data_IF_491569822692
#
_entry.id   IF_491569822692
#
_cell.length_a   1.000
_cell.length_b   1.000
_cell.length_c   1.000
_cell.angle_alpha   90.00
_cell.angle_beta   90.00
_cell.angle_gamma   90.00
#
_symmetry.space_group_name_H-M   'P 1'
#
loop_
_entity.id
_entity.type
_entity.pdbx_description
1 polymer ?
#
# COMPACT_ATOMS: atom_id res chain seq x y z
N UNK A 1 -21.48 -17.39 -4.01
CA UNK A 1 -20.58 -17.70 -3.06
C UNK A 1 -20.08 -16.67 -2.23
N UNK A 2 -20.12 -16.34 -0.96
CA UNK A 2 -19.98 -15.39 -0.54
C UNK A 2 -18.13 -15.35 0.71
N UNK A 3 -17.84 -14.71 0.43
CA UNK A 3 -16.36 -14.61 1.34
C UNK A 3 -15.81 -13.69 1.88
N UNK A 4 -15.76 -14.16 3.37
CA UNK A 4 -14.95 -12.90 4.04
C UNK A 4 -13.58 -13.32 4.05
N UNK A 5 -13.09 -11.76 3.90
CA UNK A 5 -11.73 -11.42 3.73
C UNK A 5 -11.15 -10.65 5.28
N UNK A 6 -9.53 -11.40 5.61
CA UNK A 6 -9.39 -10.59 7.22
C UNK A 6 -8.01 -10.31 6.46
N UNK A 7 -7.77 -8.88 6.75
CA UNK A 7 -6.24 -8.45 6.80
C UNK A 7 -5.71 -7.79 8.06
N UNK A 8 -4.60 -8.09 8.83
CA UNK A 8 -4.08 -7.52 9.66
C UNK A 8 -2.67 -7.48 9.54
N UNK A 9 -1.84 -7.48 8.62
CA UNK A 9 -0.67 -7.58 8.04
C UNK A 9 0.31 -6.25 8.64
N UNK A 10 0.05 -5.14 9.06
CA UNK A 10 0.56 -4.10 9.53
C UNK A 10 -0.33 -3.37 10.66
N UNK A 11 -0.53 -2.40 10.02
CA UNK A 11 -1.43 -1.29 10.54
C UNK A 11 -2.99 -1.01 10.75
N UNK A 12 -3.10 -1.22 9.57
CA UNK A 12 -4.43 -1.54 8.88
C UNK A 12 -5.25 -2.61 9.28
N UNK A 13 -6.52 -2.76 10.22
CA UNK A 13 -7.90 -3.78 10.65
C UNK A 13 -8.75 -3.86 9.39
N UNK A 14 -8.31 -4.19 7.93
CA UNK A 14 -9.43 -4.74 7.10
C UNK A 14 -10.07 -5.99 7.37
N UNK A 15 -11.10 -5.91 7.02
CA UNK A 15 -12.18 -7.17 6.75
C UNK A 15 -13.51 -6.57 5.51
N UNK A 16 -13.53 -7.55 4.34
CA UNK A 16 -14.39 -7.46 3.26
C UNK A 16 -15.22 -8.53 3.46
N UNK A 17 -16.57 -8.34 2.71
CA UNK A 17 -17.50 -9.47 2.12
C UNK A 17 -17.55 -9.21 0.78
N UNK A 18 -17.14 -10.05 0.43
CA UNK A 18 -17.43 -10.02 -1.18
C UNK A 18 -18.24 -11.43 -1.85
N UNK A 19 -19.12 -11.11 -2.93
CA UNK A 19 -19.83 -12.36 -3.27
C UNK A 19 -19.08 -12.59 -4.69
N UNK A 20 -18.99 -13.69 -5.25
CA UNK A 20 -18.79 -14.41 -6.18
C UNK A 20 -19.61 -14.03 -7.37
N UNK A 21 -19.84 -13.83 -8.42
CA UNK A 21 -20.85 -13.60 -9.56
C UNK A 21 -20.49 -14.77 -10.43
N UNK A 22 -21.37 -15.97 -10.71
CA UNK A 22 -20.80 -16.79 -12.12
C UNK A 22 -20.77 -16.31 -12.86
N UNK A 23 -19.66 -16.37 -13.85
CA UNK A 23 -19.82 -15.94 -15.24
C UNK A 23 -19.42 -17.18 -16.18
N UNK A 24 -20.50 -17.08 -17.33
CA UNK A 24 -20.11 -17.58 -18.62
C UNK A 24 -19.11 -18.34 -19.46
N UNK A 25 -18.50 -17.29 -18.66
CA UNK A 25 -17.19 -17.13 -19.47
C UNK A 25 -15.57 -17.72 -19.04
N UNK A 26 -14.62 -18.70 -19.09
CA UNK A 26 -14.00 -19.85 -18.57
C UNK A 26 -12.50 -18.56 -18.10
N UNK A 27 -12.67 -17.03 -18.33
CA UNK A 27 -11.69 -16.12 -17.70
C UNK A 27 -11.64 -15.85 -17.18
N UNK A 28 -11.87 -15.72 -15.62
CA UNK A 28 -11.77 -14.66 -14.45
C UNK A 28 -13.27 -14.73 -13.59
N UNK A 29 -13.13 -14.84 -12.31
CA UNK A 29 -14.21 -14.56 -11.65
C UNK A 29 -14.41 -13.19 -11.33
N UNK A 30 -15.87 -13.20 -11.62
CA UNK A 30 -16.62 -11.33 -11.32
C UNK A 30 -16.84 -11.46 -9.88
N UNK A 31 -16.53 -10.81 -9.08
CA UNK A 31 -17.19 -10.74 -7.59
C UNK A 31 -17.63 -9.38 -7.19
N UNK A 32 -18.52 -8.80 -6.42
CA UNK A 32 -19.05 -7.47 -6.05
C UNK A 32 -18.53 -7.92 -4.69
N UNK A 33 -18.03 -6.35 -4.58
CA UNK A 33 -17.51 -6.03 -2.58
C UNK A 33 -18.61 -5.31 -2.14
N UNK A 34 -19.52 -6.14 -1.20
CA UNK A 34 -20.61 -6.08 -0.14
C UNK A 34 -20.45 -4.92 0.69
N UNK A 35 -18.97 -5.32 1.41
CA UNK A 35 -18.83 -4.11 2.32
C UNK A 35 -17.01 -4.54 2.19
N UNK A 36 -16.32 -2.89 2.76
CA UNK A 36 -14.80 -3.07 3.26
C UNK A 36 -14.90 -2.04 4.27
N UNK A 37 -14.75 -2.30 5.17
CA UNK A 37 -14.24 -1.75 6.69
C UNK A 37 -12.84 -1.80 6.89
N UNK A 38 -12.34 -0.43 6.99
CA UNK A 38 -10.87 -0.44 7.28
C UNK A 38 -10.91 0.40 9.18
N UNK A 39 -10.15 0.21 9.79
CA UNK A 39 -9.55 0.49 10.71
C UNK A 39 -7.96 0.77 10.94
N UNK A 40 -8.05 1.96 10.67
CA UNK A 40 -6.94 2.65 10.48
C UNK A 40 -5.78 2.82 12.05
N UNK A 41 -4.60 2.63 11.70
CA UNK A 41 -3.80 2.96 13.43
C UNK A 41 -2.59 4.15 13.44
N UNK A 42 -2.95 4.75 11.58
CA UNK A 42 -1.95 6.23 11.89
C UNK A 42 -2.09 6.89 13.36
N UNK A 43 -2.97 7.39 13.52
CA UNK A 43 -3.22 8.15 14.85
C UNK A 43 -2.50 7.73 16.11
N UNK A 44 -2.86 6.48 16.13
CA UNK A 44 -1.65 5.43 17.29
C UNK A 44 -0.39 5.50 17.10
N UNK A 45 0.45 5.34 16.02
CA UNK A 45 1.39 5.18 15.29
C UNK A 45 2.30 6.75 15.05
N UNK A 46 1.50 7.55 14.48
CA UNK A 46 1.86 8.79 14.46
C UNK A 46 2.70 9.60 15.32
N UNK A 47 2.31 9.83 16.87
CA UNK A 47 3.88 10.16 18.38
C UNK A 47 5.05 9.29 17.93
N UNK A 48 5.02 7.96 17.02
CA UNK A 48 6.50 7.14 17.27
C UNK A 48 7.23 7.50 16.12
N UNK A 49 6.45 7.97 14.85
CA UNK A 49 6.68 8.21 13.49
C UNK A 49 6.88 6.94 12.37
N UNK A 50 6.50 6.25 13.01
CA UNK A 50 6.48 4.91 12.37
C UNK A 50 5.64 3.41 13.17
N UNK A 51 5.33 2.58 12.60
CA UNK A 51 4.65 1.63 13.44
C UNK A 51 5.56 0.81 14.36
N UNK A 52 5.09 0.59 15.36
CA UNK A 52 5.31 -0.08 16.51
C UNK A 52 4.49 -1.78 17.15
N UNK A 53 5.38 -2.61 16.25
CA UNK A 53 5.00 -4.13 16.25
C UNK A 53 3.59 -4.44 16.95
N UNK A 54 4.08 -4.33 18.48
CA UNK A 54 3.46 -4.79 19.54
C UNK A 54 1.94 -3.86 20.11
N UNK A 55 2.43 -2.97 19.69
CA UNK A 55 1.22 -2.25 19.56
C UNK A 55 -0.05 -2.09 18.83
N UNK A 56 0.81 -2.33 16.99
CA UNK A 56 -0.23 -2.55 16.14
C UNK A 56 -1.29 -3.78 16.66
N UNK A 57 -0.45 -5.00 17.25
CA UNK A 57 -0.98 -6.13 17.31
C UNK A 57 -2.28 -5.73 18.60
N UNK A 58 -1.91 -5.42 19.23
CA UNK A 58 -3.12 -4.84 20.19
C UNK A 58 -4.33 -3.96 20.04
N UNK A 59 -3.69 -3.65 18.86
CA UNK A 59 -4.91 -2.44 18.10
C UNK A 59 -5.16 -3.37 17.22
N UNK A 60 -5.20 -4.00 16.30
CA UNK A 60 -5.90 -5.52 16.01
C UNK A 60 -6.66 -6.12 16.63
N UNK A 61 -6.13 -6.30 17.56
CA UNK A 61 -7.18 -7.54 18.92
C UNK A 61 -8.29 -6.35 19.51
N UNK A 62 -8.02 -5.29 19.29
CA UNK A 62 -9.25 -4.31 20.28
C UNK A 62 -10.29 -3.98 18.40
N UNK A 63 -9.94 -4.06 17.28
CA UNK A 63 -10.73 -3.46 16.41
C UNK A 63 -11.35 -4.94 15.58
N UNK A 64 -10.86 -5.81 15.91
CA UNK A 64 -10.82 -7.24 14.31
C UNK A 64 -12.24 -7.43 14.72
N UNK A 65 -13.12 -7.70 15.95
CA UNK A 65 -14.17 -8.06 16.42
C UNK A 65 -15.47 -6.95 15.53
N UNK A 66 -15.07 -6.11 16.31
CA UNK A 66 -15.89 -4.37 15.60
C UNK A 66 -16.46 -4.21 14.37
N UNK A 67 -14.58 -4.50 13.51
CA UNK A 67 -14.60 -4.50 12.36
C UNK A 67 -15.47 -5.78 11.31
N UNK A 68 -15.72 -6.47 11.96
CA UNK A 68 -16.14 -7.84 11.23
C UNK A 68 -17.89 -7.64 11.60
N UNK A 69 -18.43 -7.04 12.52
CA UNK A 69 -20.04 -6.63 12.87
C UNK A 69 -20.33 -5.79 11.91
N UNK A 70 -19.43 -4.76 11.70
CA UNK A 70 -19.69 -3.23 11.17
C UNK A 70 -19.63 -3.89 9.84
N UNK A 71 -18.72 -5.12 8.85
CA UNK A 71 -18.73 -5.17 7.81
C UNK A 71 -19.88 -6.22 7.63
N UNK A 72 -20.36 -7.39 8.16
CA UNK A 72 -21.27 -8.45 8.00
C UNK A 72 -22.56 -7.24 8.12
N UNK A 73 -22.92 -6.13 8.74
CA UNK A 73 -24.17 -5.51 8.79
C UNK A 73 -24.04 -4.63 7.31
N UNK A 74 -23.13 -3.69 7.24
CA UNK A 74 -23.05 -3.29 5.59
C UNK A 74 -23.41 -3.97 4.35
N UNK A 75 -22.69 -5.43 4.91
CA UNK A 75 -23.15 -6.42 3.37
C UNK A 75 -24.64 -7.06 3.82
N UNK A 76 -25.02 -6.60 4.64
CA UNK A 76 -26.46 -7.29 4.75
C UNK A 76 -26.46 -8.66 4.80
N UNK A 77 -25.37 -9.25 5.37
CA UNK A 77 -25.35 -10.38 6.13
C UNK A 77 -24.81 -10.79 7.29
N UNK A 78 -25.05 -12.34 7.47
CA UNK A 78 -24.22 -12.98 8.90
C UNK A 78 -23.20 -13.96 8.63
N UNK A 79 -22.56 -14.07 9.87
CA UNK A 79 -22.07 -15.28 9.80
C UNK A 79 -21.48 -16.40 9.00
N UNK A 80 -23.30 -17.04 9.03
CA UNK A 80 -23.77 -17.83 8.62
C UNK A 80 -23.80 -17.89 7.10
N UNK A 81 -23.82 -16.59 6.47
CA UNK A 81 -24.17 -16.73 5.14
C UNK A 81 -22.46 -16.94 4.54
N UNK A 82 -21.32 -17.41 5.46
CA UNK A 82 -20.29 -16.75 5.12
C UNK A 82 -19.92 -18.36 4.64
N UNK A 83 -19.58 -18.51 3.24
CA UNK A 83 -18.80 -19.73 2.62
C UNK A 83 -17.30 -20.15 2.78
N UNK A 84 -16.62 -18.92 2.78
CA UNK A 84 -15.36 -19.14 2.78
C UNK A 84 -14.58 -18.16 3.72
N UNK A 85 -13.38 -18.01 4.30
CA UNK A 85 -12.86 -17.47 4.86
C UNK A 85 -11.42 -17.17 4.26
N UNK A 86 -10.64 -16.00 4.04
CA UNK A 86 -9.47 -15.47 3.41
C UNK A 86 -8.88 -14.78 4.24
N UNK A 87 -7.70 -15.28 4.51
CA UNK A 87 -6.87 -14.54 5.90
C UNK A 87 -5.37 -14.13 5.02
N UNK A 88 -5.03 -12.89 5.52
CA UNK A 88 -3.61 -12.57 4.67
C UNK A 88 -2.65 -13.61 5.93
N UNK A 89 -1.78 -14.24 5.58
CA UNK A 89 -0.74 -14.95 6.54
C UNK A 89 1.04 -14.34 6.09
N UNK A 90 0.88 -13.20 5.63
CA UNK A 90 2.28 -13.10 4.98
C UNK A 90 2.41 -12.74 3.14
N UNK A 91 3.57 -11.57 3.13
CA UNK A 91 4.24 -10.92 4.12
C UNK A 91 3.33 -9.79 5.42
N UNK A 92 3.89 -9.48 6.67
CA UNK A 92 3.87 -8.47 7.50
C UNK A 92 4.46 -8.72 8.75
N UNK A 93 3.90 -7.63 9.76
CA UNK A 93 4.19 -8.13 10.95
C UNK A 93 4.05 -9.01 11.71
N UNK A 94 4.98 -9.92 12.65
CA UNK A 94 4.34 -11.64 12.86
C UNK A 94 3.15 -10.83 14.07
N UNK A 95 3.08 -10.31 14.66
CA UNK A 95 2.24 -10.21 16.18
C UNK A 95 1.29 -9.71 15.50
N UNK A 96 0.81 -9.06 14.92
CA UNK A 96 -0.04 -8.40 13.74
C UNK A 96 -1.06 -9.46 12.93
N UNK A 97 -0.11 -9.95 12.37
CA UNK A 97 -0.44 -11.00 11.41
C UNK A 97 -1.37 -12.71 11.96
N UNK A 98 -0.67 -12.66 13.70
CA UNK A 98 -1.40 -13.76 14.26
C UNK A 98 -2.54 -13.83 15.21
N UNK A 99 -2.69 -12.25 15.07
CA UNK A 99 -4.20 -11.41 15.67
C UNK A 99 -5.58 -12.14 14.25
N UNK A 100 -5.10 -11.57 13.27
CA UNK A 100 -6.15 -12.28 11.95
C UNK A 100 -6.25 -13.66 12.01
N UNK A 101 -5.08 -14.12 11.70
CA UNK A 101 -5.17 -16.00 11.13
C UNK A 101 -5.47 -16.71 12.71
N UNK A 102 -5.85 -16.33 13.78
CA UNK A 102 -6.29 -16.96 14.71
C UNK A 102 -7.47 -16.18 15.02
N UNK A 103 -8.06 -14.72 14.99
CA UNK A 103 -9.61 -14.79 14.93
C UNK A 103 -10.06 -15.59 13.78
N UNK A 104 -9.52 -15.82 12.52
CA UNK A 104 -9.65 -16.86 11.29
C UNK A 104 -9.88 -18.07 11.58
N UNK A 105 -9.15 -18.33 11.93
CA UNK A 105 -8.94 -20.00 12.62
C UNK A 105 -10.70 -20.06 13.72
N UNK A 106 -10.57 -19.17 15.03
CA UNK A 106 -11.63 -19.43 15.75
C UNK A 106 -12.98 -19.37 15.06
N UNK A 107 -13.08 -18.14 14.12
CA UNK A 107 -14.58 -18.53 13.12
C UNK A 107 -14.51 -19.97 12.65
N UNK A 108 -13.87 -20.08 11.98
CA UNK A 108 -13.68 -21.42 10.85
C UNK A 108 -14.01 -22.66 11.45
N UNK A 109 -13.27 -22.79 12.43
CA UNK A 109 -13.55 -23.79 14.07
C UNK A 109 -14.92 -23.32 14.57
N UNK A 110 -15.65 -22.44 14.70
CA UNK A 110 -16.28 -21.97 15.44
C UNK A 110 -18.13 -22.40 13.88
N UNK A 111 -17.81 -22.37 12.90
CA UNK A 111 -18.87 -22.18 12.34
C UNK A 111 -18.65 -23.12 11.10
N UNK A 112 -17.49 -24.22 11.47
CA UNK A 112 -17.58 -25.09 10.05
C UNK A 112 -17.24 -24.53 8.49
N UNK A 113 -16.93 -23.59 8.47
CA UNK A 113 -16.09 -22.83 7.40
C UNK A 113 -14.80 -22.86 7.06
N UNK A 114 -14.84 -22.77 5.60
CA UNK A 114 -12.86 -23.26 4.90
C UNK A 114 -12.71 -22.15 5.09
N UNK A 115 -11.25 -22.26 5.37
CA UNK A 115 -10.02 -21.35 5.31
C UNK A 115 -9.48 -20.97 4.25
N UNK A 116 -9.06 -20.01 3.89
CA UNK A 116 -8.01 -19.83 2.89
C UNK A 116 -6.96 -18.85 3.05
N UNK A 117 -5.49 -19.14 2.95
CA UNK A 117 -4.65 -18.34 3.21
C UNK A 117 -3.96 -17.51 2.25
N UNK A 118 -3.59 -15.99 2.31
CA UNK A 118 -3.53 -15.28 1.10
C UNK A 118 -2.42 -14.49 1.55
N UNK A 119 -1.20 -14.65 0.29
CA UNK A 119 -0.37 -13.85 0.55
C UNK A 119 -0.68 -11.91 -0.10
N UNK A 120 -0.24 -11.12 0.78
CA UNK A 120 -0.58 -9.81 1.36
C UNK A 120 0.08 -9.01 -0.28
N UNK A 121 0.76 -9.05 -0.38
CA UNK A 121 1.49 -8.82 -1.56
C UNK A 121 0.82 -8.85 -2.73
N UNK A 122 0.30 -10.07 -2.89
CA UNK A 122 -0.86 -10.90 -3.97
C UNK A 122 -2.02 -10.23 -4.43
N UNK A 123 -2.63 -9.64 -2.64
CA UNK A 123 -3.62 -9.18 -2.46
C UNK A 123 -3.30 -7.69 -3.20
N UNK A 124 -2.33 -7.19 -2.76
CA UNK A 124 -2.29 -5.88 -3.83
C UNK A 124 -2.62 -5.50 -4.55
N UNK A 125 -1.65 -6.68 -5.55
CA UNK A 125 -1.62 -6.81 -7.02
C UNK A 125 -2.76 -6.90 -7.19
N UNK A 126 -3.61 -7.60 -7.17
CA UNK A 126 -5.52 -7.85 -7.47
C UNK A 126 -6.23 -6.90 -7.19
N UNK A 127 -6.08 -6.40 -5.77
CA UNK A 127 -6.70 -5.15 -5.61
C UNK A 127 -6.67 -4.31 -6.64
N UNK A 128 -5.40 -3.48 -7.48
CA UNK A 128 -4.87 -2.87 -7.84
C UNK A 128 -5.86 -2.97 -9.55
N UNK A 129 -5.48 -4.25 -9.99
CA UNK A 129 -6.58 -5.01 -10.90
C UNK A 129 -7.78 -4.55 -11.09
N UNK A 130 -8.26 -5.04 -10.03
CA UNK A 130 -9.71 -5.07 -9.49
C UNK A 130 -10.46 -3.71 -9.72
N UNK A 131 -9.76 -2.95 -8.80
CA UNK A 131 -9.87 -1.06 -8.54
C UNK A 131 -10.33 -1.10 -9.76
N UNK A 132 -9.61 -0.23 -10.80
CA UNK A 132 -9.47 -0.21 -12.28
C UNK A 132 -10.32 -0.43 -12.90
N UNK A 133 -11.39 -1.20 -12.88
CA UNK A 133 -12.48 -1.97 -13.54
C UNK A 133 -13.77 -1.21 -12.58
N UNK A 134 -13.32 -0.67 -11.47
CA UNK A 134 -14.71 -0.22 -11.03
C UNK A 134 -14.89 1.43 -11.03
N UNK A 135 -13.55 2.07 -11.19
CA UNK A 135 -13.49 3.30 -10.70
C UNK A 135 -13.98 4.01 -12.31
N UNK A 136 -13.87 3.91 -13.23
CA UNK A 136 -14.35 4.20 -14.97
C UNK A 136 -15.69 4.18 -15.43
N UNK A 137 -16.21 4.69 -15.41
CA UNK A 137 -17.47 4.43 -16.40
C UNK A 137 -17.89 3.53 -16.89
N UNK A 138 -18.77 2.40 -17.18
CA UNK A 138 -19.56 1.87 -18.22
C UNK A 138 -19.19 1.70 -19.43
N UNK A 139 -17.85 1.57 -19.46
CA UNK A 139 -17.28 1.14 -21.14
C UNK A 139 -16.35 0.68 -20.90
N UNK A 140 -15.80 -0.13 -19.75
CA UNK A 140 -14.66 -0.98 -19.71
C UNK A 140 -15.25 -2.49 -20.04
N UNK A 141 -15.26 -3.43 -21.17
CA UNK A 141 -15.92 -3.71 -21.67
C UNK A 141 -14.98 -5.31 -21.03
N UNK A 142 -14.78 -6.30 -20.65
CA UNK A 142 -14.66 -7.83 -19.70
C UNK A 142 -13.11 -8.08 -20.19
N UNK A 143 -12.86 -7.57 -20.79
CA UNK A 143 -10.94 -7.83 -22.24
C UNK A 143 -9.77 -7.12 -21.27
N UNK A 144 -10.15 -6.19 -20.20
CA UNK A 144 -8.98 -6.00 -19.89
C UNK A 144 -8.07 -6.44 -18.88
N UNK A 145 -8.36 -7.64 -18.45
CA UNK A 145 -7.09 -8.30 -17.32
C UNK A 145 -6.71 -8.96 -18.01
N UNK A 146 -7.01 -9.35 -19.18
CA UNK A 146 -6.35 -10.93 -20.08
C UNK A 146 -4.83 -10.56 -20.51
N UNK A 147 -4.49 -9.47 -20.60
CA UNK A 147 -3.12 -9.17 -21.29
C UNK A 147 -1.80 -9.37 -20.43
N UNK A 148 -1.76 -10.78 -20.39
CA UNK A 148 -0.27 -11.51 -19.66
C UNK A 148 1.03 -11.81 -20.69
N UNK A 149 1.99 -11.01 -20.71
CA UNK A 149 2.76 -11.22 -19.28
C UNK A 149 2.43 -9.44 -19.01
N UNK A 150 2.53 -9.23 -17.69
CA UNK A 150 1.93 -7.93 -17.09
C UNK A 150 3.51 -7.52 -15.99
N UNK A 151 3.55 -6.14 -16.09
CA UNK A 151 4.33 -5.82 -14.95
C UNK A 151 3.92 -5.23 -14.09
N UNK A 152 4.12 -5.61 -12.58
CA UNK A 152 3.44 -4.98 -11.21
C UNK A 152 4.78 -4.45 -10.74
N UNK A 153 4.27 -2.53 -10.17
CA UNK A 153 5.52 -2.17 -9.33
C UNK A 153 4.81 -2.24 -8.00
N UNK A 154 5.38 -2.79 -7.26
CA UNK A 154 5.00 -2.52 -6.01
C UNK A 154 5.66 -1.78 -5.29
N UNK A 155 4.89 -0.77 -4.48
CA UNK A 155 5.28 0.23 -3.10
C UNK A 155 4.76 0.61 -2.29
N UNK A 156 5.83 0.21 -1.42
CA UNK A 156 4.80 0.59 0.06
C UNK A 156 5.59 1.11 1.44
N UNK A 157 5.39 1.09 2.45
CA UNK A 157 6.21 1.39 3.26
C UNK A 157 7.52 0.50 3.28
N UNK A 158 7.32 -0.95 3.95
CA UNK A 158 7.62 -2.44 4.04
C UNK A 158 8.46 -2.45 2.66
N UNK A 159 7.80 -2.31 1.33
CA UNK A 159 8.04 -3.36 0.30
C UNK A 159 8.07 -2.69 -0.74
N UNK A 160 9.36 -2.89 -1.80
CA UNK A 160 9.59 -1.87 -3.42
C UNK A 160 9.90 -3.22 -4.08
N UNK A 161 8.86 -3.81 -5.47
CA UNK A 161 9.50 -4.96 -5.36
C UNK A 161 8.57 -4.37 -7.41
N UNK A 162 9.58 -5.05 -8.10
CA UNK A 162 9.16 -5.22 -9.05
C UNK A 162 8.69 -6.54 -9.59
N UNK A 163 7.52 -7.10 -10.08
CA UNK A 163 7.12 -8.92 -10.22
C UNK A 163 6.47 -8.97 -11.15
N UNK A 164 7.23 -9.51 -12.30
CA UNK A 164 6.52 -10.35 -13.67
C UNK A 164 5.22 -10.94 -13.13
N UNK A 165 3.88 -10.69 -13.56
CA UNK A 165 2.89 -11.66 -13.79
C UNK A 165 3.22 -12.48 -15.10
N UNK A 166 3.34 -13.53 -14.95
CA UNK A 166 3.34 -14.64 -16.30
C UNK A 166 1.99 -14.79 -16.59
N UNK A 167 0.58 -15.13 -15.48
CA UNK A 167 -0.45 -15.49 -15.34
C UNK A 167 -0.90 -15.31 -13.93
N UNK A 168 -2.21 -14.97 -14.27
CA UNK A 168 -2.87 -15.31 -12.89
C UNK A 168 -2.09 -16.48 -11.46
N UNK A 169 -2.10 -15.62 -10.46
CA UNK A 169 -1.04 -17.05 -9.17
C UNK A 169 0.22 -17.22 -9.91
N UNK A 170 0.96 -16.51 -10.91
CA UNK A 170 2.28 -17.22 -11.10
C UNK A 170 3.59 -15.63 -11.46
N UNK A 171 4.08 -15.87 -10.50
CA UNK A 171 4.63 -14.06 -10.20
C UNK A 171 5.94 -14.86 -9.88
N UNK A 172 6.89 -13.91 -10.52
CA UNK A 172 8.12 -13.71 -10.50
C UNK A 172 8.65 -12.57 -10.02
N UNK A 173 9.57 -12.32 -9.10
CA UNK A 173 9.79 -10.67 -8.49
C UNK A 173 11.40 -10.78 -9.53
N UNK A 174 11.22 -9.92 -10.47
CA UNK A 174 12.51 -9.83 -11.38
C UNK A 174 13.59 -8.14 -10.53
N UNK A 175 13.06 -8.04 -9.36
CA UNK A 175 13.87 -6.45 -8.82
C UNK A 175 13.07 -6.45 -7.21
N UNK A 176 14.06 -5.72 -6.66
CA UNK A 176 13.54 -5.58 -5.30
C UNK A 176 14.38 -4.62 -4.60
N UNK A 177 14.31 -3.90 -3.71
CA UNK A 177 15.13 -2.92 -3.40
C UNK A 177 16.13 -3.73 -2.28
N UNK A 178 17.32 -3.21 -2.22
CA UNK A 178 18.36 -4.17 -1.16
C UNK A 178 18.40 -3.16 -0.07
N UNK A 179 18.20 -2.37 -0.03
CA UNK A 179 18.02 -1.77 1.47
C UNK A 179 16.74 -0.77 2.08
N UNK A 180 16.01 0.08 2.02
CA UNK A 180 15.42 0.80 2.84
C UNK A 180 14.33 0.47 1.46
N UNK A 181 13.00 0.22 1.58
CA UNK A 181 11.65 0.49 0.88
C UNK A 181 11.49 2.17 0.68
N UNK A 182 10.79 2.45 -0.56
CA UNK A 182 10.40 3.46 -1.02
C UNK A 182 10.08 4.33 0.18
N UNK A 183 8.07 3.76 0.89
CA UNK A 183 7.35 4.38 1.35
C UNK A 183 8.64 4.68 2.85
N UNK A 184 9.48 3.88 3.06
CA UNK A 184 10.46 3.95 4.10
C UNK A 184 11.09 5.15 4.16
N UNK A 185 12.00 5.18 2.59
CA UNK A 185 12.47 6.34 2.85
C UNK A 185 11.49 7.46 2.72
N UNK A 186 10.34 7.80 2.32
CA UNK A 186 9.55 8.76 2.24
C UNK A 186 9.52 9.10 3.92
N UNK A 187 9.16 8.00 4.91
CA UNK A 187 9.35 8.35 6.03
C UNK A 187 10.38 9.20 6.92
N UNK A 188 11.33 8.38 6.69
CA UNK A 188 12.34 8.96 7.22
C UNK A 188 13.01 10.29 6.96
N UNK A 189 12.67 10.65 5.01
CA UNK A 189 12.94 12.02 4.89
C UNK A 189 11.68 13.49 5.44
N UNK A 190 10.70 12.81 5.51
CA UNK A 190 10.05 13.60 6.31
C UNK A 190 9.89 13.77 7.65
N UNK A 191 10.64 12.68 8.37
CA UNK A 191 11.16 12.69 9.92
C UNK A 191 11.85 14.11 9.66
N UNK A 192 12.90 13.73 8.84
CA UNK A 192 14.39 14.49 8.50
C UNK A 192 13.70 16.48 8.71
N UNK A 193 12.97 16.69 7.69
CA UNK A 193 12.12 18.01 7.18
C UNK A 193 11.02 18.11 8.17
N UNK A 194 10.78 17.41 9.94
CA UNK A 194 9.53 17.71 10.75
C UNK A 194 8.41 18.19 9.70
N UNK A 195 7.67 17.14 9.05
CA UNK A 195 6.57 16.71 8.29
C UNK A 195 5.38 16.07 8.79
N UNK A 196 6.12 15.37 9.57
CA UNK A 196 5.29 14.01 10.44
C UNK A 196 4.97 12.82 9.78
N UNK A 197 4.10 12.14 10.24
CA UNK A 197 3.96 10.85 9.73
C UNK A 197 2.45 10.66 9.37
N UNK A 198 2.09 9.71 8.18
CA UNK A 198 2.98 9.30 7.59
C UNK A 198 3.75 10.06 6.26
N UNK A 199 5.11 9.63 5.99
CA UNK A 199 6.11 10.46 5.35
C UNK A 199 5.73 11.02 3.93
N UNK A 200 4.99 9.42 3.45
CA UNK A 200 4.57 9.90 1.60
C UNK A 200 3.82 10.63 1.60
N UNK A 201 2.62 11.08 2.02
CA UNK A 201 1.64 11.79 2.23
C UNK A 201 1.84 13.51 2.28
N UNK A 202 2.73 13.29 3.34
CA UNK A 202 2.97 14.64 4.06
C UNK A 202 4.14 15.23 2.78
N UNK A 203 5.03 14.67 2.48
CA UNK A 203 6.23 15.33 1.42
C UNK A 203 5.64 15.66 0.18
N UNK A 204 4.32 14.86 -0.85
CA UNK A 204 3.25 14.92 -1.59
C UNK A 204 2.90 16.37 -1.81
N UNK A 205 2.09 16.20 -0.19
CA UNK A 205 1.08 17.46 -0.02
C UNK A 205 2.26 18.85 -0.03
N UNK A 206 3.40 18.70 0.40
CA UNK A 206 4.35 19.82 0.04
C UNK A 206 5.06 20.01 -0.94
N UNK A 207 5.40 19.49 -1.43
CA UNK A 207 5.90 19.14 -3.54
C UNK A 207 4.72 19.90 -4.06
N UNK A 208 3.62 19.10 -3.84
CA UNK A 208 2.19 20.18 -4.75
C UNK A 208 1.74 21.35 -4.66
N UNK A 209 3.00 21.91 -3.44
CA UNK A 209 2.53 23.82 -3.00
C UNK A 209 3.72 24.22 -3.78
N UNK A 210 4.53 23.46 -4.05
CA UNK A 210 5.98 24.13 -4.72
C UNK A 210 5.56 24.12 -6.40
N UNK A 211 5.30 22.83 -6.86
CA UNK A 211 4.58 22.48 -7.80
C UNK A 211 3.72 23.54 -8.62
N UNK A 212 2.17 24.00 -7.70
CA UNK A 212 1.33 24.55 -8.36
C UNK A 212 2.29 26.07 -8.16
N UNK A 213 3.02 26.44 -7.53
CA UNK A 213 3.65 27.85 -7.11
C UNK A 213 4.28 28.29 -8.63
N UNK A 214 5.38 27.13 -8.78
CA UNK A 214 6.11 27.04 -9.78
C UNK A 214 5.76 27.07 -11.62
N UNK A 215 4.05 26.24 -11.42
CA UNK A 215 3.92 26.53 -13.08
C UNK A 215 3.44 28.09 -13.11
N UNK A 216 2.85 28.87 -11.94
CA UNK A 216 2.34 29.88 -12.02
C UNK A 216 3.31 30.95 -12.28
N UNK A 217 4.18 30.88 -11.54
CA UNK A 217 5.86 31.20 -11.82
C UNK A 217 6.42 31.35 -13.47
N UNK A 218 6.25 30.28 -13.88
CA UNK A 218 7.09 29.80 -14.88
C UNK A 218 6.11 30.68 -16.35
N UNK A 219 4.67 30.71 -16.19
CA UNK A 219 3.61 30.97 -16.64
C UNK A 219 3.78 32.74 -17.23
N UNK A 220 4.17 33.17 -16.31
CA UNK A 220 4.22 34.69 -16.08
C UNK A 220 5.77 35.21 -16.32
N UNK A 221 7.14 34.75 -16.22
CA UNK A 221 8.46 34.51 -16.31
C UNK A 221 8.46 34.80 -17.99
N UNK A 222 9.37 35.83 -18.13
CA UNK A 222 10.10 36.09 -19.49
C UNK A 222 10.72 35.00 -20.15
N UNK A 223 10.66 33.95 -21.29
CA UNK A 223 11.36 33.06 -21.62
C UNK A 223 12.64 32.64 -20.99
N UNK A 224 13.61 33.80 -20.74
CA UNK A 224 14.79 33.88 -20.20
C UNK A 224 15.45 33.54 -18.86
N UNK A 225 14.30 33.81 -17.91
CA UNK A 225 14.85 33.57 -16.84
C UNK A 225 13.73 32.18 -16.11
N UNK A 226 13.13 31.26 -16.93
CA UNK A 226 12.28 30.08 -16.98
C UNK A 226 13.36 29.25 -16.30
N UNK A 227 14.32 29.15 -16.55
CA UNK A 227 15.75 28.07 -16.38
C UNK A 227 16.05 28.29 -15.14
N UNK A 228 16.00 29.16 -14.18
CA UNK A 228 16.55 29.68 -12.83
C UNK A 228 15.80 29.10 -12.09
N UNK A 229 15.23 28.10 -11.59
CA UNK A 229 14.72 27.13 -10.61
C UNK A 229 16.35 26.04 -10.16
N UNK A 230 16.41 26.86 -8.92
CA UNK A 230 17.69 25.71 -8.82
C UNK A 230 17.35 24.04 -8.57
N UNK A 231 17.44 23.34 -9.44
CA UNK A 231 16.73 21.46 -9.45
C UNK A 231 18.12 20.90 -8.85
N UNK A 232 17.71 20.69 -7.51
CA UNK A 232 18.35 20.00 -6.88
C UNK A 232 18.31 18.80 -7.27
N UNK A 233 19.55 18.03 -7.65
CA UNK A 233 20.22 16.66 -8.37
C UNK A 233 20.40 15.72 -7.33
N UNK A 234 19.45 15.34 -6.87
CA UNK A 234 19.36 13.81 -6.25
C UNK A 234 20.05 13.03 -6.50
N UNK A 235 20.93 12.08 -6.12
CA UNK A 235 21.17 10.87 -6.74
C UNK A 235 20.55 9.92 -7.04
N UNK A 236 20.58 8.89 -8.13
CA UNK A 236 19.88 7.96 -8.44
C UNK A 236 20.66 6.50 -7.70
N UNK A 237 20.64 5.86 -6.99
CA UNK A 237 22.15 4.74 -6.61
C UNK A 237 21.14 3.69 -7.63
N UNK A 238 21.82 3.01 -8.43
CA UNK A 238 21.51 1.81 -8.95
C UNK A 238 21.20 1.56 -9.89
N UNK A 239 21.03 2.85 -10.88
CA UNK A 239 21.00 3.30 -11.64
C UNK A 239 21.65 2.36 -13.22
N UNK A 240 22.39 2.53 -13.22
CA UNK A 240 23.67 2.04 -13.80
C UNK A 240 23.64 0.19 -13.72
N UNK A 241 23.47 -0.09 -12.88
CA UNK A 241 23.24 -1.38 -12.36
C UNK A 241 22.60 -2.66 -13.48
N UNK A 242 23.12 -3.77 -13.76
CA UNK A 242 22.03 -4.25 -15.24
C UNK A 242 21.43 -5.09 -14.48
N UNK A 243 20.52 -4.79 -13.59
CA UNK A 243 19.95 -5.29 -12.84
C UNK A 243 18.45 -4.75 -12.62
N UNK A 244 17.35 -5.13 -11.90
CA UNK A 244 16.17 -4.18 -11.52
C UNK A 244 15.69 -3.84 -10.23
N UNK A 245 17.46 -3.93 -9.87
CA UNK A 245 16.85 -3.88 -7.93
C UNK A 245 16.98 -2.17 -7.89
N UNK A 246 16.45 -1.63 -6.71
CA UNK A 246 16.39 -0.72 -6.02
C UNK A 246 17.38 0.12 -4.86
N UNK A 247 17.74 1.01 -5.05
CA UNK A 247 18.42 1.72 -3.59
C UNK A 247 17.82 2.81 -3.02
N UNK A 248 17.26 2.84 -1.42
CA UNK A 248 17.01 4.07 -1.56
C UNK A 248 17.47 5.02 -0.10
N UNK A 249 18.47 3.74 0.29
CA UNK A 249 19.40 4.18 1.62
C UNK A 249 20.35 5.40 1.63
N UNK A 250 20.57 5.50 0.19
CA UNK A 250 21.39 6.51 -0.43
C UNK A 250 20.57 7.91 -0.59
N UNK A 251 20.00 7.95 -0.88
CA UNK A 251 18.65 8.80 -1.36
C UNK A 251 18.44 9.59 0.19
N UNK A 252 18.09 9.06 1.03
CA UNK A 252 17.93 9.40 2.46
C UNK A 252 19.37 10.26 2.89
N UNK A 253 20.42 10.14 2.69
CA UNK A 253 21.62 10.07 3.42
C UNK A 253 21.87 11.19 2.55
N UNK A 254 21.57 11.48 1.53
CA UNK A 254 21.69 13.11 0.19
C UNK A 254 21.23 13.76 0.63
N UNK A 255 19.80 13.40 1.60
CA UNK A 255 18.90 14.61 1.80
C UNK A 255 19.51 15.44 2.94
N UNK A 256 19.49 14.39 4.00
CA UNK A 256 20.16 14.38 5.24
C UNK A 256 21.52 15.54 4.82
N UNK A 257 22.29 15.50 4.41
CA UNK A 257 23.90 16.23 4.07
C UNK A 257 23.21 17.35 3.37
N UNK A 258 22.50 17.69 2.49
CA UNK A 258 21.78 18.62 2.01
C UNK A 258 21.21 19.79 3.15
N UNK A 259 20.05 19.21 3.69
CA UNK A 259 19.39 20.10 4.74
C UNK A 259 20.92 20.06 6.10
N UNK A 260 22.10 19.63 6.29
CA UNK A 260 22.95 20.03 6.76
C UNK A 260 23.71 21.24 6.46
N UNK A 261 24.17 21.23 5.06
CA UNK A 261 24.88 22.16 4.47
C UNK A 261 24.05 23.01 4.09
N UNK A 262 22.71 23.90 3.67
CA UNK A 262 21.73 24.77 4.25
C UNK A 262 21.84 25.31 5.50
N UNK A 263 21.78 24.12 6.71
CA UNK A 263 21.83 25.00 8.05
C UNK A 263 22.69 26.12 8.29
N UNK A 264 24.18 25.66 8.00
CA UNK A 264 25.71 25.62 8.09
C UNK A 264 25.61 27.15 7.27
N UNK A 265 25.11 27.22 6.30
CA UNK A 265 25.18 28.22 5.45
C UNK A 265 23.99 29.79 6.25
N UNK A 266 22.85 29.42 6.42
CA UNK A 266 22.40 29.95 7.43
C UNK A 266 22.52 30.53 8.76
N UNK A 267 23.33 29.80 9.06
CA UNK A 267 24.37 29.72 10.52
C UNK A 267 25.76 30.97 10.38
N UNK A 268 26.56 30.77 9.24
CA UNK A 268 27.20 31.82 8.56
C UNK A 268 26.78 33.59 8.02
N UNK A 269 25.43 33.71 7.65
CA UNK A 269 25.12 35.07 7.61
C UNK A 269 24.35 35.85 8.66
#
# INVERSE_FOLDING_TARGET
>A
MIILGIETSCDDTGIAVLETIPTRKAVGASFKILSNVVSSQIKTHAPFGGVVPNLAAREHLKNIGPCLKTALKEANKTIKDINLIAVTVGPGLIPSLLIGVNFAKALAYKYNIPIVPVNHLEGHILASIFNSQFSISNKFSNNSISKFPAIALLVSGGHTQLILMQKFSRYKIIGETRDDAAGECFDKVAKLLKLGYPGGPAISKEASKVISKSKFLISNLPRRQAGQIPIIKLPRPMIQHKNYDFSFSGLKTAVLYLIQSQKSKIKSQ
#
